data_IF_226441168321
#
_entry.id   IF_226441168321
#
_cell.length_a   1.000
_cell.length_b   1.000
_cell.length_c   1.000
_cell.angle_alpha   90.00
_cell.angle_beta   90.00
_cell.angle_gamma   90.00
#
_symmetry.space_group_name_H-M   'P 1'
#
loop_
_entity.id
_entity.type
_entity.pdbx_description
1 polymer ?
#
# COMPACT_ATOMS: atom_id res chain seq x y z
N UNK A 1 -10.23 4.37 18.41
CA UNK A 1 -9.05 4.53 18.70
C UNK A 1 -8.13 4.54 17.15
N UNK A 2 -6.93 4.31 17.32
CA UNK A 2 -5.93 4.80 15.96
C UNK A 2 -6.73 3.68 14.91
N UNK A 3 -7.20 2.90 15.05
CA UNK A 3 -7.78 2.79 13.60
C UNK A 3 -8.66 3.15 13.02
N UNK A 4 -9.98 3.63 14.23
CA UNK A 4 -10.79 4.43 13.40
C UNK A 4 -10.38 5.65 13.07
N UNK A 5 -9.81 6.79 13.42
CA UNK A 5 -8.62 7.79 13.16
C UNK A 5 -8.25 7.65 11.63
N UNK A 6 -7.53 6.76 11.74
CA UNK A 6 -7.15 6.36 10.21
C UNK A 6 -8.03 5.97 9.14
N UNK A 7 -9.01 5.37 9.54
CA UNK A 7 -9.96 5.30 8.86
C UNK A 7 -10.91 6.12 8.19
N UNK A 8 -10.98 6.97 9.04
CA UNK A 8 -12.12 7.91 8.96
C UNK A 8 -11.05 8.78 8.01
N UNK A 9 -9.67 9.33 7.72
CA UNK A 9 -8.80 9.61 7.33
C UNK A 9 -8.85 9.14 6.00
N UNK A 10 -8.92 7.89 5.51
CA UNK A 10 -8.67 7.01 4.12
C UNK A 10 -10.06 6.81 3.67
N UNK A 11 -11.47 6.79 4.41
CA UNK A 11 -12.92 7.50 3.89
C UNK A 11 -13.05 8.35 2.74
N UNK A 12 -12.44 9.49 2.35
CA UNK A 12 -13.18 10.28 1.83
C UNK A 12 -12.06 9.83 -0.04
N UNK A 13 -10.92 9.52 0.23
CA UNK A 13 -10.44 8.84 -0.83
C UNK A 13 -10.39 7.43 -1.54
N UNK A 14 -10.77 6.51 -0.47
CA UNK A 14 -11.44 5.70 -0.52
C UNK A 14 -12.99 5.39 -1.58
N UNK A 15 -13.92 5.77 -0.87
CA UNK A 15 -14.89 6.38 -1.07
C UNK A 15 -14.95 7.23 -2.88
N UNK A 16 -13.96 7.92 -2.81
CA UNK A 16 -13.87 8.65 -4.49
C UNK A 16 -12.81 7.71 -5.22
N UNK A 17 -12.29 6.54 -4.68
CA UNK A 17 -11.65 5.26 -5.45
C UNK A 17 -12.90 4.35 -5.84
N UNK A 18 -14.18 4.37 -5.48
CA UNK A 18 -15.25 3.33 -5.35
C UNK A 18 -14.59 2.14 -4.43
N UNK A 19 -13.54 1.93 -3.61
CA UNK A 19 -13.12 1.19 -2.93
C UNK A 19 -14.31 0.54 -1.65
N UNK A 20 -14.91 -0.70 -1.39
CA UNK A 20 -15.53 -0.76 0.03
C UNK A 20 -15.01 -0.44 1.48
N UNK A 21 -15.28 0.49 2.39
CA UNK A 21 -14.91 0.30 3.73
C UNK A 21 -14.09 -0.75 4.15
N UNK A 22 -14.48 -2.02 3.79
CA UNK A 22 -14.05 -3.16 4.54
C UNK A 22 -12.46 -2.91 3.70
N UNK A 23 -12.65 -3.17 2.30
CA UNK A 23 -11.15 -3.10 1.89
C UNK A 23 -10.53 -2.15 2.02
N UNK A 24 -10.82 -0.87 2.30
CA UNK A 24 -9.90 0.16 3.26
C UNK A 24 -9.33 0.20 4.37
N UNK A 25 -9.97 -0.60 5.24
CA UNK A 25 -9.09 -1.27 6.30
C UNK A 25 -7.58 -1.96 6.42
N UNK A 26 -8.20 -2.92 4.82
CA UNK A 26 -6.68 -3.60 4.69
C UNK A 26 -5.74 -3.07 4.43
N UNK A 27 -6.04 -1.67 3.56
CA UNK A 27 -4.91 -1.14 2.91
C UNK A 27 -4.03 0.08 3.97
N UNK A 28 -5.55 0.37 5.16
CA UNK A 28 -4.80 0.68 6.56
C UNK A 28 -3.91 0.22 7.72
N UNK A 29 -4.44 -1.13 7.53
CA UNK A 29 -3.53 -2.26 8.29
C UNK A 29 -2.42 -2.14 7.64
N UNK A 30 -2.07 -2.55 5.76
CA UNK A 30 -0.78 -2.75 5.21
C UNK A 30 0.16 -2.15 5.22
N UNK A 31 -0.35 -0.68 5.45
CA UNK A 31 0.30 0.37 5.55
C UNK A 31 1.48 0.70 6.85
N UNK A 32 1.11 -0.37 7.93
CA UNK A 32 1.53 -0.27 9.44
C UNK A 32 2.22 -1.51 9.27
N UNK A 33 2.01 -2.87 8.68
CA UNK A 33 2.47 -3.86 8.77
C UNK A 33 1.71 -5.08 7.60
N UNK A 34 2.59 -5.21 6.47
CA UNK A 34 2.29 -5.69 5.44
C UNK A 34 1.69 -7.40 5.89
N UNK A 35 2.15 -8.06 6.45
CA UNK A 35 2.01 -9.37 6.86
C UNK A 35 0.86 -9.53 7.41
N UNK A 36 0.37 -8.93 8.48
CA UNK A 36 -0.99 -8.69 9.25
C UNK A 36 -2.23 -8.63 8.28
N UNK A 37 -2.20 -7.57 7.26
CA UNK A 37 -2.38 -7.00 6.45
C UNK A 37 -3.12 -8.16 5.15
N UNK A 38 -2.15 -8.62 4.77
CA UNK A 38 -2.07 -9.89 4.12
C UNK A 38 -3.26 -11.23 4.49
N UNK A 39 -3.21 -11.59 6.26
CA UNK A 39 -3.25 -12.70 6.51
C UNK A 39 -4.79 -11.46 7.10
N UNK A 40 -5.36 -10.82 7.78
CA UNK A 40 -6.67 -9.83 7.40
C UNK A 40 -7.47 -10.14 5.95
N UNK A 41 -6.68 -10.00 5.10
CA UNK A 41 -7.33 -9.82 3.54
C UNK A 41 -7.33 -11.06 3.02
N UNK A 42 -6.96 -12.20 3.71
CA UNK A 42 -7.20 -13.70 3.50
C UNK A 42 -8.55 -14.33 4.02
N UNK A 43 -8.50 -13.66 5.44
CA UNK A 43 -9.45 -13.91 6.12
C UNK A 43 -11.20 -13.32 6.17
N UNK A 44 -10.73 -12.54 5.65
CA UNK A 44 -11.97 -11.67 5.24
C UNK A 44 -12.70 -12.62 3.74
N UNK A 45 -12.07 -11.88 2.88
CA UNK A 45 -11.78 -13.15 1.59
C UNK A 45 -12.47 -14.41 1.82
N UNK A 46 -12.37 -15.35 2.27
CA UNK A 46 -12.84 -16.59 3.37
C UNK A 46 -13.85 -16.50 3.74
N UNK A 47 -14.29 -15.40 4.81
CA UNK A 47 -15.48 -15.15 5.34
C UNK A 47 -16.59 -14.45 4.41
N UNK A 48 -16.10 -14.06 2.88
CA UNK A 48 -17.20 -13.50 1.71
C UNK A 48 -17.48 -11.78 2.09
N UNK A 49 -16.63 -11.32 3.05
CA UNK A 49 -16.77 -10.09 3.44
C UNK A 49 -16.22 -9.12 2.12
N UNK A 50 -15.53 -9.73 1.16
CA UNK A 50 -14.35 -8.78 0.54
C UNK A 50 -14.86 -9.42 -0.49
N UNK A 51 -14.68 -8.71 -1.87
CA UNK A 51 -14.14 -10.17 -3.09
C UNK A 51 -13.02 -9.76 -3.79
N UNK A 52 -12.63 -10.43 -4.76
CA UNK A 52 -11.17 -10.50 -5.07
C UNK A 52 -11.11 -9.18 -5.67
N UNK A 53 -11.83 -8.56 -6.46
CA UNK A 53 -12.16 -7.74 -7.19
C UNK A 53 -11.71 -6.58 -5.85
N UNK A 54 -12.26 -6.67 -4.83
CA UNK A 54 -11.90 -5.02 -3.98
C UNK A 54 -10.85 -5.45 -3.04
N UNK A 55 -10.29 -6.50 -2.98
CA UNK A 55 -8.96 -7.07 -2.59
C UNK A 55 -7.95 -6.44 -2.81
N UNK A 56 -7.82 -7.23 -3.91
CA UNK A 56 -6.25 -6.78 -5.20
C UNK A 56 -6.32 -5.26 -4.82
N UNK A 57 -7.19 -4.28 -5.60
CA UNK A 57 -6.97 -2.70 -5.21
C UNK A 57 -6.23 -2.51 -3.79
N UNK A 58 -7.01 -2.82 -2.55
CA UNK A 58 -6.78 -2.49 -1.42
C UNK A 58 -5.15 -2.76 -1.29
N UNK A 59 -4.64 -4.25 -1.18
CA UNK A 59 -3.34 -4.30 -1.13
C UNK A 59 -2.52 -3.93 -2.05
N UNK A 60 -2.75 -3.87 -3.10
CA UNK A 60 -1.95 -2.75 -3.96
C UNK A 60 -1.43 -1.54 -3.70
N UNK A 61 -2.86 -0.51 -3.11
CA UNK A 61 -2.77 0.83 -2.73
C UNK A 61 -2.04 0.46 -1.58
N UNK A 62 -2.34 -0.61 -0.51
CA UNK A 62 -1.57 -1.04 0.67
C UNK A 62 0.37 -0.46 0.19
N UNK A 63 0.29 -1.55 -0.73
CA UNK A 63 2.05 -1.45 -1.30
C UNK A 63 2.45 -0.72 -1.35
N UNK A 64 1.91 -0.29 -2.21
CA UNK A 64 2.28 1.68 -2.62
C UNK A 64 2.91 2.73 -1.33
N UNK A 65 1.60 2.72 -0.28
CA UNK A 65 2.29 3.31 0.52
C UNK A 65 2.72 2.87 1.49
N UNK A 66 3.04 1.99 2.08
CA UNK A 66 3.94 0.69 3.19
C UNK A 66 5.68 1.13 2.19
N UNK A 67 5.82 1.24 1.15
CA UNK A 67 7.23 1.33 0.41
C UNK A 67 7.28 2.67 0.39
N UNK A 68 6.51 3.89 0.46
CA UNK A 68 6.87 4.93 0.63
C UNK A 68 6.89 5.45 1.53
N UNK A 69 6.30 5.05 2.79
CA UNK A 69 6.81 5.86 4.22
C UNK A 69 7.30 4.86 5.21
N UNK A 70 7.24 3.43 4.68
CA UNK A 70 7.94 2.45 6.11
C UNK A 70 9.17 1.89 5.25
N UNK A 71 9.09 1.44 4.48
CA UNK A 71 10.35 0.73 3.44
C UNK A 71 11.51 1.29 3.01
N UNK A 72 10.91 2.30 2.81
CA UNK A 72 12.01 3.98 2.09
C UNK A 72 12.92 4.31 3.05
N UNK A 73 12.55 4.68 4.36
CA UNK A 73 13.55 5.14 5.16
C UNK A 73 14.44 4.23 6.35
N UNK A 74 13.63 2.79 6.37
CA UNK A 74 14.45 1.62 7.21
C UNK A 74 14.81 0.67 5.99
N UNK A 75 14.78 0.44 5.67
CA UNK A 75 15.61 -0.80 4.49
C UNK A 75 15.89 -0.04 3.49
N UNK A 76 15.96 0.44 2.59
CA UNK A 76 15.96 0.60 1.27
C UNK A 76 17.32 2.09 1.58
N UNK A 77 17.08 3.34 2.22
CA UNK A 77 18.00 4.50 2.62
C UNK A 77 19.04 4.10 2.67
N UNK A 78 19.44 3.07 4.01
CA UNK A 78 20.71 2.65 4.72
C UNK A 78 21.51 1.75 4.02
N UNK A 79 20.80 1.00 3.33
CA UNK A 79 21.48 -0.52 2.45
C UNK A 79 22.24 0.37 1.01
N UNK A 80 21.36 1.13 -0.24
CA UNK A 80 21.99 2.09 -1.25
C UNK A 80 22.85 3.35 -0.71
N UNK A 81 23.04 3.69 0.60
CA UNK A 81 23.76 4.99 0.86
C UNK A 81 24.88 3.75 1.18
N UNK A 82 25.34 2.66 1.58
CA UNK A 82 26.14 1.92 2.40
C UNK A 82 27.06 1.32 1.18
N UNK A 83 26.47 1.17 0.17
CA UNK A 83 27.25 0.36 -1.15
C UNK A 83 27.41 1.28 -2.30
N UNK A 84 26.89 2.25 -2.54
CA UNK A 84 26.91 3.45 -3.47
C UNK A 84 27.10 4.54 -3.22
N UNK A 85 27.73 5.17 -4.51
CA UNK A 85 28.45 6.63 -4.11
C UNK A 85 27.41 7.63 -3.86
N UNK A 86 26.76 8.47 -3.20
CA UNK A 86 25.80 9.29 -2.70
C UNK A 86 24.57 9.62 -3.90
N UNK A 87 25.75 10.19 -4.92
CA UNK A 87 24.50 10.67 -6.10
C UNK A 87 24.04 9.74 -7.12
N UNK A 88 25.09 8.28 -7.18
CA UNK A 88 23.84 7.02 -7.67
C UNK A 88 22.96 6.27 -6.81
N UNK A 89 22.86 6.20 -5.41
CA UNK A 89 22.13 5.93 -4.64
C UNK A 89 21.08 6.56 -4.45
N UNK A 90 20.84 8.09 -4.42
CA UNK A 90 19.79 8.48 -4.55
C UNK A 90 18.90 8.34 -5.85
N UNK A 91 19.71 8.22 -7.15
CA UNK A 91 18.92 7.64 -8.09
C UNK A 91 18.22 7.02 -8.48
N UNK A 92 19.25 5.51 -8.25
CA UNK A 92 18.51 4.07 -7.15
C UNK A 92 17.25 3.85 -6.18
N UNK A 93 17.59 4.66 -5.49
CA UNK A 93 16.55 4.96 -5.00
C UNK A 93 15.08 5.53 -4.75
N UNK A 94 15.38 6.71 -5.60
CA UNK A 94 14.19 7.36 -6.30
C UNK A 94 13.37 6.04 -7.58
N UNK A 95 14.69 5.62 -8.07
CA UNK A 95 13.82 4.66 -8.96
C UNK A 95 13.13 3.41 -8.70
N UNK A 96 13.59 2.81 -7.46
CA UNK A 96 13.22 1.80 -6.76
C UNK A 96 11.75 2.19 -5.82
N UNK A 97 11.77 3.45 -5.73
CA UNK A 97 10.22 3.67 -5.21
C UNK A 97 9.17 4.07 -5.90
N UNK A 98 9.57 5.06 -6.89
CA UNK A 98 9.34 5.65 -8.05
C UNK A 98 8.36 4.44 -8.69
N UNK A 99 9.40 3.98 -9.30
CA UNK A 99 8.31 2.99 -10.47
C UNK A 99 7.23 2.30 -10.16
N UNK A 100 7.83 1.66 -8.88
CA UNK A 100 6.72 0.22 -8.41
C UNK A 100 5.47 0.65 -7.21
N UNK A 101 6.14 2.36 -6.88
CA UNK A 101 4.71 2.90 -6.39
C UNK A 101 4.01 3.65 -6.89
N UNK A 102 4.37 3.90 -8.64
CA UNK A 102 3.58 4.32 -10.04
C UNK A 102 2.93 3.42 -10.51
N UNK A 103 3.36 1.86 -10.36
CA UNK A 103 2.51 0.96 -11.30
C UNK A 103 1.81 0.29 -10.22
N UNK A 104 1.68 0.00 -8.99
CA UNK A 104 0.85 0.01 -8.18
C UNK A 104 -0.42 0.39 -7.99
N UNK A 105 -0.01 2.23 -7.85
CA UNK A 105 -1.29 2.88 -8.48
C UNK A 105 -2.03 2.83 -9.35
N UNK A 106 -1.04 2.88 -10.56
CA UNK A 106 -1.73 2.76 -11.63
C UNK A 106 -2.83 1.81 -12.35
N UNK A 107 -2.19 0.32 -11.72
CA UNK A 107 -2.92 -0.85 -11.53
C UNK A 107 -3.94 -0.74 -10.08
N UNK A 108 -3.72 -0.34 -9.33
CA UNK A 108 -5.44 -0.34 -8.41
C UNK A 108 -6.65 0.84 -9.13
N UNK A 109 -6.04 1.79 -9.67
CA UNK A 109 -6.83 2.48 -10.25
C UNK A 109 -7.29 1.83 -11.61
N UNK A 110 -7.06 1.09 -12.15
CA UNK A 110 -7.47 0.19 -13.72
C UNK A 110 -8.51 -0.47 -12.79
N UNK A 111 -7.77 -1.52 -11.85
CA UNK A 111 -8.57 -2.79 -11.35
C UNK A 111 -10.46 -1.75 -10.51
N UNK A 112 -9.56 -1.05 -9.83
CA UNK A 112 -11.25 -0.34 -9.10
C UNK A 112 -12.30 0.09 -10.61
N UNK A 113 -11.43 0.49 -12.10
CA UNK A 113 -12.22 0.87 -12.82
C UNK A 113 -12.89 -0.24 -13.38
N UNK A 114 -12.88 -1.72 -12.97
CA UNK A 114 -12.79 -2.84 -14.47
C UNK A 114 -13.83 -3.35 -13.58
#
# INVERSE_FOLDING_TARGET
GFFDVLNDLLKPYVVMLGLNPKAAAVTAVYLLQPSAALIICSNMLAMGEITPVQALPAILLGSSFFTLFHDCPKNIMPYYLSVYPKNLSLKLLIVKIVVPSVFYMASAILLCML
#
